data_IF_244459043162
#
_entry.id   IF_244459043162
#
_cell.length_a   1.000
_cell.length_b   1.000
_cell.length_c   1.000
_cell.angle_alpha   90.00
_cell.angle_beta   90.00
_cell.angle_gamma   90.00
#
_symmetry.space_group_name_H-M   'P 1'
#
loop_
_entity.id
_entity.type
_entity.pdbx_description
1 polymer ?
#
# COMPACT_ATOMS: atom_id res chain seq x y z
N UNK A 1 -6.74 -6.48 16.44
CA UNK A 1 -6.65 -5.65 15.12
C UNK A 1 -5.35 -5.89 14.37
N UNK A 2 -5.20 -6.47 13.32
CA UNK A 2 -4.64 -7.02 12.42
C UNK A 2 -4.09 -6.09 12.02
N UNK A 3 -2.68 -5.94 11.82
CA UNK A 3 -1.57 -5.40 11.28
C UNK A 3 -1.37 -5.35 9.61
N UNK A 4 -1.81 -4.78 9.01
CA UNK A 4 -1.71 -5.25 7.33
C UNK A 4 -0.68 -3.92 7.36
N UNK A 5 0.54 -4.41 8.11
CA UNK A 5 1.89 -3.37 7.31
C UNK A 5 2.22 -4.12 6.70
N UNK A 6 1.89 -3.78 5.31
CA UNK A 6 3.21 -3.97 4.12
C UNK A 6 4.29 -2.92 3.99
N UNK A 7 5.56 -3.70 4.59
CA UNK A 7 6.58 -3.02 4.88
C UNK A 7 7.40 -2.67 3.67
N UNK A 8 7.09 -1.50 3.47
CA UNK A 8 7.85 -0.84 2.44
C UNK A 8 9.17 -0.80 2.50
N UNK A 9 10.26 -1.14 2.52
CA UNK A 9 11.36 -1.49 2.94
C UNK A 9 12.61 -0.31 2.09
N UNK A 10 12.97 0.49 2.48
CA UNK A 10 14.20 1.06 2.62
C UNK A 10 14.64 2.39 1.53
N UNK A 11 13.98 3.60 2.14
CA UNK A 11 14.88 4.56 1.41
C UNK A 11 16.45 5.03 2.28
N UNK A 12 17.21 4.43 1.34
CA UNK A 12 18.68 4.20 1.54
C UNK A 12 18.97 6.33 1.45
N UNK A 13 19.46 6.77 2.59
CA UNK A 13 19.40 7.39 2.28
C UNK A 13 21.22 7.90 1.57
N UNK A 14 21.32 8.60 0.48
CA UNK A 14 22.75 9.30 -0.27
C UNK A 14 23.09 10.65 0.54
N UNK A 15 23.72 10.52 1.31
CA UNK A 15 24.49 12.02 1.61
C UNK A 15 25.50 12.79 0.58
N UNK A 16 25.19 13.85 0.65
CA UNK A 16 25.73 14.41 -0.85
C UNK A 16 27.12 14.19 -0.67
N UNK A 17 27.65 13.65 -1.61
CA UNK A 17 29.28 14.17 -1.87
C UNK A 17 29.55 15.02 -2.84
N UNK A 18 29.97 16.21 -2.73
CA UNK A 18 31.00 16.73 -3.45
C UNK A 18 31.67 16.24 -4.48
N UNK A 19 31.44 16.65 -5.82
CA UNK A 19 31.80 16.34 -7.05
C UNK A 19 32.39 17.28 -7.41
N UNK A 20 33.52 17.14 -7.27
CA UNK A 20 35.04 18.85 -7.76
C UNK A 20 35.43 18.07 -9.35
N UNK A 21 35.23 18.80 -10.07
CA UNK A 21 35.03 18.93 -11.41
C UNK A 21 36.35 18.34 -12.13
N UNK A 22 36.01 17.38 -13.06
CA UNK A 22 36.77 16.56 -13.88
C UNK A 22 36.31 16.95 -15.35
N UNK A 23 37.61 18.02 -15.85
CA UNK A 23 36.71 18.11 -17.61
C UNK A 23 38.00 17.09 -18.04
N UNK A 24 37.08 16.16 -18.75
CA UNK A 24 37.82 15.23 -19.67
C UNK A 24 37.11 15.80 -21.17
N UNK A 25 38.11 16.30 -22.03
CA UNK A 25 37.66 16.41 -23.02
C UNK A 25 37.96 15.43 -24.07
N UNK A 26 37.18 14.35 -24.37
CA UNK A 26 37.06 13.75 -25.00
C UNK A 26 36.54 13.25 -26.52
N UNK A 27 37.71 13.43 -27.55
CA UNK A 27 37.48 13.36 -28.34
C UNK A 27 36.35 12.18 -29.40
N UNK A 28 35.40 13.32 -30.10
CA UNK A 28 34.51 12.10 -30.81
C UNK A 28 34.77 11.64 -31.70
N UNK A 29 35.24 10.01 -31.93
CA UNK A 29 35.53 9.40 -32.90
C UNK A 29 34.28 9.25 -33.18
N UNK A 30 33.59 9.54 -34.33
CA UNK A 30 32.56 8.68 -34.77
C UNK A 30 32.54 7.65 -35.30
N UNK A 31 32.44 6.13 -34.50
CA UNK A 31 32.63 5.42 -35.44
C UNK A 31 31.06 4.70 -35.73
N UNK A 32 31.04 4.42 -37.05
CA UNK A 32 29.80 4.27 -37.74
C UNK A 32 29.53 2.99 -37.04
N UNK A 33 28.07 3.02 -36.83
CA UNK A 33 27.33 1.75 -36.25
C UNK A 33 27.42 0.50 -36.63
N UNK A 34 27.92 -0.60 -36.59
CA UNK A 34 28.20 -1.73 -36.92
C UNK A 34 26.54 -2.24 -37.41
N UNK A 35 26.91 -2.16 -39.05
CA UNK A 35 25.78 -2.54 -40.13
C UNK A 35 25.29 -3.44 -39.70
N UNK A 36 25.44 -4.96 -39.00
CA UNK A 36 24.66 -6.25 -38.61
C UNK A 36 24.24 -5.82 -37.04
N UNK A 37 23.31 -6.73 -36.87
CA UNK A 37 22.16 -6.81 -35.82
C UNK A 37 23.20 -7.42 -34.39
N UNK A 38 23.48 -6.81 -33.25
CA UNK A 38 24.68 -7.23 -32.52
C UNK A 38 23.74 -8.78 -31.63
N UNK A 39 24.52 -9.77 -31.74
CA UNK A 39 23.97 -10.98 -30.92
C UNK A 39 23.58 -10.75 -29.70
N UNK A 40 22.70 -11.60 -29.56
CA UNK A 40 22.18 -11.76 -28.02
C UNK A 40 23.13 -12.08 -26.72
N UNK A 41 23.94 -12.17 -26.90
CA UNK A 41 25.33 -12.59 -26.33
C UNK A 41 26.41 -11.82 -25.77
N UNK A 42 26.94 -11.30 -27.62
CA UNK A 42 27.25 -9.88 -27.37
C UNK A 42 26.41 -8.84 -26.89
N UNK A 43 25.09 -8.59 -27.00
CA UNK A 43 24.46 -7.31 -26.36
C UNK A 43 24.83 -7.37 -24.74
N UNK A 44 24.49 -8.63 -23.92
CA UNK A 44 24.16 -9.11 -22.77
C UNK A 44 25.93 -8.76 -22.20
N UNK A 45 26.81 -8.96 -22.87
CA UNK A 45 28.16 -8.80 -22.50
C UNK A 45 28.55 -7.24 -22.95
N UNK A 46 28.30 -6.47 -23.72
CA UNK A 46 28.69 -5.04 -24.03
C UNK A 46 27.83 -4.10 -22.51
N UNK A 47 26.60 -4.91 -22.21
CA UNK A 47 25.36 -4.33 -21.11
C UNK A 47 26.29 -4.30 -19.79
N UNK A 48 27.11 -5.27 -19.59
CA UNK A 48 27.32 -5.72 -18.59
C UNK A 48 28.76 -5.31 -18.38
N UNK A 49 29.36 -4.74 -19.54
CA UNK A 49 30.70 -3.69 -19.60
C UNK A 49 30.12 -2.03 -19.45
N UNK A 50 28.84 -1.59 -19.05
CA UNK A 50 28.43 -0.44 -18.77
C UNK A 50 27.93 0.10 -19.90
N UNK A 51 27.92 -0.21 -21.37
CA UNK A 51 27.60 0.28 -22.95
C UNK A 51 26.27 -0.34 -22.98
N UNK A 52 25.75 0.35 -21.94
CA UNK A 52 23.95 0.48 -21.69
C UNK A 52 23.12 1.25 -22.73
N UNK A 53 23.53 2.45 -23.64
CA UNK A 53 22.92 3.15 -24.70
C UNK A 53 23.07 2.43 -25.75
N UNK A 54 24.44 1.53 -26.52
CA UNK A 54 24.38 0.53 -27.29
C UNK A 54 23.64 -0.65 -27.33
N UNK A 55 23.25 -1.02 -26.14
CA UNK A 55 22.96 -2.51 -26.25
C UNK A 55 21.82 -2.72 -25.90
N UNK A 56 20.72 -1.86 -25.68
CA UNK A 56 19.54 -1.07 -25.27
C UNK A 56 18.73 -2.23 -26.70
N UNK A 57 18.47 -1.58 -27.68
CA UNK A 57 17.39 -2.30 -28.83
C UNK A 57 18.11 -3.40 -29.19
N UNK A 58 19.11 -3.80 -28.96
CA UNK A 58 19.90 -5.58 -29.10
C UNK A 58 19.46 -6.43 -28.01
N UNK A 59 19.32 -6.16 -26.71
CA UNK A 59 18.48 -6.74 -25.54
C UNK A 59 17.14 -6.61 -25.71
N UNK A 60 16.35 -5.80 -26.43
CA UNK A 60 14.80 -5.78 -26.65
C UNK A 60 14.68 -6.87 -27.75
N UNK A 61 15.55 -6.68 -28.97
CA UNK A 61 15.55 -7.60 -29.73
C UNK A 61 15.43 -9.48 -29.63
N UNK A 62 16.85 -9.27 -28.39
CA UNK A 62 17.12 -10.51 -28.07
C UNK A 62 15.50 -11.27 -26.88
N UNK A 63 15.07 -10.35 -26.57
CA UNK A 63 13.87 -10.73 -25.94
C UNK A 63 12.58 -11.49 -27.20
N UNK A 64 12.62 -11.06 -27.94
CA UNK A 64 11.77 -11.16 -29.09
C UNK A 64 12.37 -12.39 -29.56
N UNK A 65 13.84 -13.14 -29.29
CA UNK A 65 13.96 -13.85 -30.98
C UNK A 65 13.62 -15.33 -29.85
N UNK A 66 14.10 -16.37 -30.71
CA UNK A 66 13.77 -17.49 -30.36
C UNK A 66 15.11 -17.98 -30.25
N UNK A 67 15.53 -17.75 -29.24
CA UNK A 67 17.12 -18.27 -28.18
C UNK A 67 16.44 -18.68 -27.26
N UNK A 68 17.36 -19.85 -26.33
CA UNK A 68 16.82 -19.77 -25.10
C UNK A 68 16.57 -19.01 -23.99
N UNK A 69 15.20 -19.45 -23.15
CA UNK A 69 15.03 -19.22 -22.11
C UNK A 69 15.76 -18.58 -21.09
N UNK A 70 16.37 -19.27 -20.90
CA UNK A 70 17.87 -17.93 -20.02
C UNK A 70 18.07 -17.12 -20.61
N UNK A 71 18.58 -17.18 -22.11
CA UNK A 71 19.50 -15.96 -22.47
C UNK A 71 18.15 -14.72 -22.38
N UNK A 72 17.18 -14.90 -23.02
CA UNK A 72 15.72 -13.99 -23.00
C UNK A 72 15.80 -12.92 -21.35
N UNK A 73 15.65 -14.35 -20.55
CA UNK A 73 15.52 -13.50 -18.71
C UNK A 73 16.58 -13.13 -18.66
N UNK A 74 17.83 -13.09 -19.12
CA UNK A 74 19.06 -12.67 -18.81
C UNK A 74 19.07 -11.45 -19.48
N UNK A 75 18.74 -11.04 -21.11
CA UNK A 75 19.04 -10.24 -21.70
C UNK A 75 17.99 -9.24 -21.29
N UNK A 76 16.92 -9.52 -20.70
CA UNK A 76 15.95 -8.90 -20.03
C UNK A 76 16.26 -8.11 -19.00
N UNK A 77 16.20 -8.99 -17.99
CA UNK A 77 17.24 -8.30 -16.34
C UNK A 77 18.30 -7.28 -16.54
N UNK A 78 19.18 -7.45 -17.36
CA UNK A 78 20.35 -6.23 -17.62
C UNK A 78 19.76 -5.43 -18.75
N UNK A 79 18.70 -5.48 -19.51
CA UNK A 79 17.90 -4.21 -20.14
C UNK A 79 17.23 -3.69 -18.95
N UNK A 80 16.58 -4.36 -17.95
CA UNK A 80 16.25 -3.26 -16.91
C UNK A 80 17.17 -2.44 -16.08
N UNK A 81 18.28 -3.21 -15.63
CA UNK A 81 20.27 -2.43 -15.34
C UNK A 81 19.88 -1.36 -16.09
N UNK A 82 19.93 -1.61 -17.30
CA UNK A 82 20.69 -0.56 -18.02
C UNK A 82 20.39 0.77 -18.14
N UNK A 83 18.84 0.01 -18.87
CA UNK A 83 17.91 1.25 -19.05
C UNK A 83 17.43 1.99 -17.93
N UNK A 84 17.48 1.66 -16.34
CA UNK A 84 17.28 2.42 -15.45
C UNK A 84 18.96 3.02 -15.04
N UNK A 85 20.23 2.72 -15.80
CA UNK A 85 21.12 3.42 -15.52
C UNK A 85 21.74 4.86 -16.47
N UNK A 86 21.06 4.55 -17.78
CA UNK A 86 20.72 5.70 -18.40
C UNK A 86 19.59 6.50 -18.29
N UNK A 87 18.25 6.77 -17.42
CA UNK A 87 17.30 6.95 -17.14
C UNK A 87 16.33 6.93 -18.23
N UNK A 88 16.39 5.76 -19.57
CA UNK A 88 15.69 5.31 -20.29
C UNK A 88 14.39 4.36 -19.98
N UNK A 89 13.01 5.74 -19.15
CA UNK A 89 12.43 5.05 -18.52
C UNK A 89 10.91 4.16 -19.37
N UNK A 90 11.12 4.46 -20.67
CA UNK A 90 10.15 4.21 -22.30
C UNK A 90 11.06 2.62 -22.24
N UNK A 91 11.96 2.26 -22.24
CA UNK A 91 12.85 0.89 -22.44
C UNK A 91 12.64 0.08 -21.13
N UNK A 92 13.18 0.94 -19.73
CA UNK A 92 12.87 0.09 -18.20
C UNK A 92 11.29 -0.57 -18.36
N UNK A 93 10.31 0.16 -18.56
CA UNK A 93 8.84 -0.21 -18.33
C UNK A 93 8.58 -1.44 -19.73
N UNK A 94 9.14 -1.46 -20.96
CA UNK A 94 8.82 -2.49 -21.81
C UNK A 94 9.81 -3.91 -21.59
N UNK A 95 11.21 -3.67 -20.73
CA UNK A 95 11.93 -5.11 -20.34
C UNK A 95 11.01 -5.90 -19.26
N UNK A 96 10.51 -4.57 -18.37
CA UNK A 96 9.35 -4.62 -17.35
C UNK A 96 8.46 -5.73 -17.94
N UNK A 97 7.59 -5.41 -18.95
CA UNK A 97 6.07 -5.88 -19.41
C UNK A 97 6.59 -7.18 -20.25
N UNK A 98 7.93 -7.53 -20.99
CA UNK A 98 8.49 -8.44 -21.48
C UNK A 98 8.66 -9.50 -20.36
N UNK A 99 9.56 -9.58 -19.65
CA UNK A 99 10.21 -10.32 -18.34
C UNK A 99 8.43 -10.73 -17.36
N UNK A 100 7.75 -10.12 -17.26
CA UNK A 100 6.02 -10.15 -16.53
C UNK A 100 5.39 -11.66 -17.58
N UNK A 101 5.72 -10.82 -18.94
CA UNK A 101 4.90 -12.11 -19.56
C UNK A 101 5.31 -13.48 -19.70
N UNK A 102 6.83 -13.12 -20.07
CA UNK A 102 7.27 -14.33 -20.59
C UNK A 102 8.31 -15.17 -18.81
N UNK A 103 7.95 -14.84 -18.07
CA UNK A 103 8.60 -15.26 -16.52
C UNK A 103 8.23 -14.37 -15.17
N UNK A 104 7.00 -13.91 -15.61
CA UNK A 104 5.77 -13.18 -14.63
C UNK A 104 6.12 -14.53 -12.87
N UNK A 105 6.34 -15.36 -13.35
CA UNK A 105 6.45 -16.36 -11.59
C UNK A 105 7.60 -16.69 -11.42
N UNK A 106 8.76 -16.07 -12.11
CA UNK A 106 10.09 -16.71 -11.72
C UNK A 106 10.58 -15.62 -10.44
N UNK A 107 10.65 -16.41 -9.21
CA UNK A 107 11.08 -14.97 -7.89
C UNK A 107 12.10 -13.84 -8.43
N UNK A 108 13.39 -14.22 -9.40
CA UNK A 108 14.29 -13.57 -9.01
C UNK A 108 13.85 -12.52 -10.04
N UNK A 109 12.91 -12.64 -11.07
CA UNK A 109 12.44 -12.08 -12.21
C UNK A 109 11.30 -10.71 -11.26
N UNK A 110 10.69 -12.09 -10.64
CA UNK A 110 9.63 -10.45 -9.43
C UNK A 110 10.33 -9.42 -8.69
N UNK A 111 11.70 -10.18 -8.36
CA UNK A 111 12.78 -9.29 -7.35
C UNK A 111 13.51 -8.14 -7.96
N UNK A 112 14.01 -8.40 -9.11
CA UNK A 112 14.17 -6.90 -10.13
C UNK A 112 13.28 -6.36 -10.60
N UNK A 113 12.00 -7.17 -10.98
CA UNK A 113 10.81 -5.88 -11.12
C UNK A 113 10.62 -5.07 -10.14
N UNK A 114 10.32 -5.91 -8.71
CA UNK A 114 10.09 -4.93 -7.38
C UNK A 114 10.98 -3.64 -7.34
N UNK A 115 12.41 -4.08 -8.26
CA UNK A 115 13.27 -2.91 -7.21
C UNK A 115 13.53 -2.24 -8.55
N UNK A 116 12.58 -2.18 -9.56
CA UNK A 116 12.20 -1.57 -10.44
C UNK A 116 11.74 -0.54 -10.17
N UNK A 117 10.29 -0.76 -10.51
CA UNK A 117 9.39 -0.10 -10.08
C UNK A 117 9.84 0.81 -8.24
N UNK A 118 10.60 0.49 -7.58
CA UNK A 118 11.00 1.13 -6.60
C UNK A 118 11.68 2.44 -7.04
N UNK A 119 12.76 2.36 -7.96
CA UNK A 119 13.94 3.29 -8.37
C UNK A 119 12.65 4.46 -9.64
N UNK A 120 11.77 3.48 -10.25
CA UNK A 120 11.26 4.57 -11.16
C UNK A 120 10.04 5.75 -10.45
N UNK A 121 9.54 4.89 -8.96
CA UNK A 121 8.98 5.60 -8.75
C UNK A 121 9.45 6.65 -7.92
N UNK A 122 10.97 6.42 -7.20
CA UNK A 122 11.55 7.59 -6.55
C UNK A 122 12.07 8.84 -7.71
N UNK A 123 12.64 8.06 -8.71
CA UNK A 123 13.00 9.15 -9.63
C UNK A 123 11.53 10.24 -10.20
N UNK A 124 10.37 9.86 -10.30
CA UNK A 124 9.42 10.30 -10.52
C UNK A 124 8.52 11.68 -9.32
N UNK A 125 9.13 10.75 -7.99
CA UNK A 125 8.64 11.55 -7.07
C UNK A 125 9.75 12.88 -6.92
N UNK A 126 11.21 12.42 -7.75
CA UNK A 126 12.23 13.59 -7.06
C UNK A 126 12.02 14.66 -8.44
N UNK A 127 11.27 14.01 -9.74
CA UNK A 127 11.13 15.37 -10.54
C UNK A 127 9.90 15.96 -10.38
N UNK A 128 8.84 15.26 -9.91
CA UNK A 128 7.62 16.20 -9.15
C UNK A 128 7.98 17.26 -7.93
N UNK A 129 8.55 16.75 -7.34
CA UNK A 129 9.29 17.64 -6.44
C UNK A 129 9.92 18.90 -6.72
N UNK A 130 11.06 18.63 -7.96
CA UNK A 130 11.48 19.59 -9.18
C UNK A 130 10.89 20.44 -9.77
N UNK A 131 9.91 20.15 -9.90
CA UNK A 131 9.27 20.20 -10.85
C UNK A 131 8.23 21.08 -10.40
N UNK A 132 7.45 20.44 -9.80
CA UNK A 132 6.11 21.64 -9.28
C UNK A 132 6.15 21.42 -7.46
N UNK A 133 6.79 21.78 -6.92
CA UNK A 133 7.16 21.61 -5.22
C UNK A 133 6.36 22.17 -4.43
N UNK A 134 5.49 23.29 -5.34
CA UNK A 134 3.91 24.10 -3.67
C UNK A 134 3.03 23.37 -5.05
N UNK A 135 3.05 22.09 -5.77
CA UNK A 135 1.81 21.56 -5.75
C UNK A 135 0.94 20.72 -5.03
N UNK A 136 -0.21 20.35 -4.92
CA UNK A 136 -0.91 19.73 -3.83
C UNK A 136 -0.31 17.99 -4.11
N UNK A 137 0.09 17.52 -5.03
CA UNK A 137 0.68 16.23 -5.58
C UNK A 137 1.74 16.29 -4.52
N UNK A 138 2.90 17.37 -4.43
CA UNK A 138 4.39 17.21 -4.00
C UNK A 138 3.80 17.38 -2.13
N UNK A 139 3.04 18.11 -2.14
CA UNK A 139 2.77 18.30 -0.26
C UNK A 139 2.10 16.85 -0.11
N UNK A 140 1.13 16.27 -0.93
CA UNK A 140 0.61 15.34 -0.50
C UNK A 140 1.79 14.13 -0.07
N UNK A 141 2.68 13.63 -1.43
CA UNK A 141 3.66 12.87 -1.55
C UNK A 141 4.57 13.27 -0.30
N UNK A 142 5.07 14.47 0.00
CA UNK A 142 6.51 14.46 0.91
C UNK A 142 5.41 14.18 2.66
N UNK A 143 4.33 14.48 2.19
CA UNK A 143 3.50 14.02 3.92
C UNK A 143 3.65 12.86 4.12
N UNK A 144 3.34 11.89 3.36
CA UNK A 144 3.09 10.63 2.75
C UNK A 144 4.22 10.03 3.45
N UNK A 145 5.52 10.09 2.70
CA UNK A 145 7.09 9.79 3.40
C UNK A 145 7.14 10.44 4.43
N UNK A 146 6.90 11.48 4.56
CA UNK A 146 7.22 11.69 6.30
C UNK A 146 6.26 10.64 7.52
N UNK A 147 5.16 10.50 7.30
CA UNK A 147 4.49 9.24 7.82
C UNK A 147 4.98 8.10 8.23
N UNK A 148 5.47 7.58 6.14
CA UNK A 148 6.42 6.61 6.68
C UNK A 148 7.62 6.42 7.38
N UNK A 149 8.62 7.19 7.63
CA UNK A 149 9.37 7.96 8.74
C UNK A 149 9.45 7.99 9.66
N UNK A 150 7.77 7.91 10.31
CA UNK A 150 7.09 8.64 11.98
C UNK A 150 7.75 9.89 12.08
N UNK A 151 7.14 10.59 11.14
CA UNK A 151 7.39 12.43 11.54
C UNK A 151 6.11 12.93 11.59
N UNK A 152 5.22 12.70 12.27
CA UNK A 152 3.86 12.67 12.39
C UNK A 152 4.08 13.90 12.08
N UNK A 153 4.41 15.12 13.06
CA UNK A 153 4.06 16.72 12.90
C UNK A 153 4.60 17.43 11.53
N UNK A 154 5.75 17.48 11.04
CA UNK A 154 6.23 17.54 9.82
C UNK A 154 5.03 17.23 8.81
N UNK A 155 4.37 15.71 8.67
CA UNK A 155 3.64 15.29 7.76
C UNK A 155 2.00 16.25 8.28
N UNK A 156 1.54 16.57 9.36
CA UNK A 156 0.44 16.86 9.27
C UNK A 156 0.60 18.41 8.55
N UNK A 157 1.83 19.34 8.89
CA UNK A 157 2.09 20.46 7.92
C UNK A 157 1.76 20.74 6.55
N UNK A 158 2.34 19.45 5.90
CA UNK A 158 2.20 19.48 5.00
C UNK A 158 0.97 19.19 4.45
N UNK A 159 -0.05 18.56 4.93
CA UNK A 159 -1.78 18.64 4.66
C UNK A 159 -2.19 19.72 5.07
N UNK A 160 -2.01 20.71 6.57
CA UNK A 160 -2.48 22.08 6.20
C UNK A 160 -2.14 22.84 5.34
N UNK A 161 -0.73 22.69 4.37
CA UNK A 161 -0.94 23.80 3.69
C UNK A 161 -1.41 23.05 2.51
N UNK A 162 -1.53 22.26 2.09
CA UNK A 162 -2.47 22.08 0.93
C UNK A 162 -3.79 22.67 1.48
N UNK A 163 -4.56 22.42 2.74
CA UNK A 163 -5.63 22.94 2.95
C UNK A 163 -5.71 24.28 3.02
N UNK A 164 -4.67 24.83 3.19
CA UNK A 164 -4.76 26.81 3.57
C UNK A 164 -5.02 27.23 1.88
N UNK A 165 -4.15 26.36 1.16
CA UNK A 165 -3.95 27.04 -0.72
C UNK A 165 -5.72 26.25 -1.16
N UNK A 166 -6.12 25.45 -0.82
CA UNK A 166 -7.13 24.85 -1.00
C UNK A 166 -8.41 24.27 -0.50
N UNK A 167 -8.91 24.42 0.57
CA UNK A 167 -9.62 23.81 1.84
C UNK A 167 -10.68 22.92 1.46
N UNK A 168 -11.35 22.87 0.27
CA UNK A 168 -12.45 22.07 -0.13
C UNK A 168 -11.72 20.86 -0.97
N UNK A 169 -10.25 20.98 -0.52
CA UNK A 169 -9.18 19.61 -1.61
C UNK A 169 -10.08 18.44 -0.78
N UNK A 170 -10.89 17.41 -1.57
CA UNK A 170 -11.09 16.42 -0.99
C UNK A 170 -10.43 15.36 -0.70
N UNK A 171 -10.32 14.50 0.29
CA UNK A 171 -9.54 13.23 0.56
C UNK A 171 -8.30 13.89 1.98
N UNK A 172 -7.84 15.38 1.66
CA UNK A 172 -6.84 16.01 2.33
C UNK A 172 -6.79 16.24 3.80
N UNK A 173 -8.39 16.49 4.29
CA UNK A 173 -8.91 15.82 5.28
C UNK A 173 -9.23 15.32 6.12
N UNK A 174 -9.18 13.86 5.27
CA UNK A 174 -9.29 12.37 5.88
C UNK A 174 -7.37 12.22 6.24
N UNK A 175 -7.00 12.16 5.50
CA UNK A 175 -5.50 12.15 5.61
C UNK A 175 -4.83 12.89 7.09
N UNK A 176 -5.05 14.29 7.35
CA UNK A 176 -5.03 14.50 8.07
C UNK A 176 -5.19 14.11 9.18
N UNK A 177 -6.69 13.98 9.59
CA UNK A 177 -7.40 13.47 10.57
C UNK A 177 -6.65 11.49 10.79
N UNK A 178 -6.44 10.99 9.58
CA UNK A 178 -6.29 9.94 9.98
C UNK A 178 -4.19 9.81 10.80
N UNK A 179 -3.73 10.94 9.76
CA UNK A 179 -2.37 11.07 10.65
C UNK A 179 -2.06 11.44 12.25
N UNK A 180 -3.41 12.66 12.55
CA UNK A 180 -3.26 12.79 13.93
C UNK A 180 -3.42 11.39 14.62
N UNK A 181 -4.32 10.61 14.43
CA UNK A 181 -4.79 9.34 14.87
C UNK A 181 -3.81 8.03 14.77
N UNK A 182 -2.80 8.11 13.70
CA UNK A 182 -1.50 7.51 14.01
C UNK A 182 -0.18 7.78 14.60
N UNK A 183 -0.21 9.00 15.29
CA UNK A 183 0.71 9.26 16.04
C UNK A 183 0.60 8.63 17.17
N UNK A 184 1.87 8.05 17.57
CA UNK A 184 1.93 7.43 19.24
C UNK A 184 1.66 8.05 20.35
N UNK A 185 2.08 9.60 20.13
CA UNK A 185 2.14 10.44 21.55
C UNK A 185 1.62 11.64 20.97
N UNK A 186 -0.19 11.29 19.89
CA UNK A 186 -0.75 12.25 19.38
C UNK A 186 -1.35 13.38 20.51
N UNK A 187 -1.15 12.55 21.79
CA UNK A 187 -1.93 13.46 23.10
C UNK A 187 -3.38 13.25 23.48
N UNK A 188 -4.21 13.37 24.64
CA UNK A 188 -5.60 13.95 24.53
C UNK A 188 -6.36 14.20 23.96
N UNK A 189 -6.16 15.41 23.10
CA UNK A 189 -6.44 16.32 22.10
C UNK A 189 -7.09 15.50 20.66
N UNK A 190 -5.78 14.40 20.10
CA UNK A 190 -5.49 13.74 19.01
C UNK A 190 -7.04 13.01 18.48
N UNK A 191 -7.84 12.58 19.02
CA UNK A 191 -9.08 11.85 18.73
C UNK A 191 -9.92 12.67 18.32
N UNK A 192 -10.28 14.32 18.95
CA UNK A 192 -10.60 15.15 18.92
C UNK A 192 -10.72 15.97 18.22
N UNK A 193 -9.32 16.44 17.66
CA UNK A 193 -8.78 17.21 16.36
C UNK A 193 -9.04 15.92 14.91
N UNK A 194 -8.70 14.57 15.27
CA UNK A 194 -9.55 13.94 14.03
C UNK A 194 -10.75 13.76 13.61
N UNK A 195 -11.34 13.96 14.81
CA UNK A 195 -12.85 13.85 14.75
C UNK A 195 -13.69 15.20 13.88
N UNK A 196 -12.82 16.17 14.43
CA UNK A 196 -13.24 17.36 13.67
C UNK A 196 -12.58 17.56 12.05
N UNK A 197 -11.62 17.10 11.28
CA UNK A 197 -10.95 16.70 10.19
C UNK A 197 -12.34 15.54 9.56
N UNK A 198 -12.03 14.76 10.09
CA UNK A 198 -13.39 13.40 9.23
C UNK A 198 -14.51 14.32 9.18
N UNK A 199 -15.32 14.86 9.79
CA UNK A 199 -16.36 15.72 9.94
C UNK A 199 -15.95 16.84 8.73
N UNK A 200 -15.08 17.50 8.37
CA UNK A 200 -14.69 17.98 7.57
C UNK A 200 -14.83 17.85 6.13
N UNK A 201 -14.02 16.92 6.20
CA UNK A 201 -13.98 15.70 5.01
C UNK A 201 -15.15 15.54 4.68
N UNK A 202 -16.45 14.71 5.56
CA UNK A 202 -17.61 14.58 5.01
C UNK A 202 -18.63 15.93 4.84
N UNK A 203 -18.02 17.14 5.21
CA UNK A 203 -18.55 18.39 4.19
C UNK A 203 -17.89 18.42 2.76
N UNK A 204 -17.41 18.17 2.55
CA UNK A 204 -16.90 17.86 1.02
C UNK A 204 -16.84 16.80 0.42
N UNK A 205 -17.10 15.51 0.74
CA UNK A 205 -17.30 14.56 0.52
C UNK A 205 -17.95 13.43 1.30
N UNK A 206 -19.69 14.11 1.09
CA UNK A 206 -20.61 12.94 1.82
C UNK A 206 -20.66 11.63 1.60
N UNK A 207 -19.71 11.39 0.36
CA UNK A 207 -19.95 9.57 0.03
C UNK A 207 -18.22 9.07 0.14
N UNK A 208 -17.66 9.67 1.48
CA UNK A 208 -16.73 8.81 2.17
C UNK A 208 -16.91 7.73 3.24
N UNK A 209 -16.87 6.67 2.63
CA UNK A 209 -17.15 5.49 3.78
C UNK A 209 -16.31 5.04 4.60
N UNK A 210 -14.75 6.03 4.46
CA UNK A 210 -13.71 5.07 5.48
C UNK A 210 -13.73 6.36 7.09
N UNK A 211 -14.03 8.08 6.37
CA UNK A 211 -14.46 8.83 6.86
C UNK A 211 -15.79 8.62 7.93
N UNK A 212 -16.86 8.16 7.14
CA UNK A 212 -17.83 7.36 8.46
C UNK A 212 -17.43 6.28 9.38
N UNK A 213 -16.50 5.26 8.56
CA UNK A 213 -16.34 3.98 9.62
C UNK A 213 -15.61 4.67 10.67
N UNK A 214 -14.42 5.33 10.36
CA UNK A 214 -13.28 6.31 11.32
C UNK A 214 -13.89 6.71 12.52
N UNK A 215 -15.40 8.28 12.04
CA UNK A 215 -15.84 8.06 13.09
C UNK A 215 -16.74 7.88 14.10
N UNK A 216 -17.71 6.37 13.19
CA UNK A 216 -17.99 5.41 14.05
C UNK A 216 -16.75 4.82 15.05
N UNK A 217 -15.74 4.33 14.60
CA UNK A 217 -14.64 4.07 15.79
C UNK A 217 -14.06 4.73 16.99
N UNK A 218 -14.53 6.18 16.27
CA UNK A 218 -14.10 6.98 17.53
C UNK A 218 -15.48 7.38 18.38
N UNK A 219 -16.51 7.16 18.32
CA UNK A 219 -17.66 7.09 18.77
C UNK A 219 -17.91 6.20 19.51
N UNK A 220 -17.07 4.98 19.36
CA UNK A 220 -17.07 3.36 19.96
C UNK A 220 -16.57 3.37 21.29
N UNK A 221 -15.22 4.06 20.79
CA UNK A 221 -14.03 3.78 21.58
C UNK A 221 -14.41 5.02 23.35
N UNK A 222 -15.51 6.15 22.89
CA UNK A 222 -15.98 6.71 23.76
C UNK A 222 -17.35 6.49 24.01
N UNK A 223 -17.87 5.21 23.94
CA UNK A 223 -19.14 4.88 24.35
C UNK A 223 -20.40 5.07 23.89
N UNK A 224 -20.23 6.22 23.11
CA UNK A 224 -21.30 6.78 22.39
C UNK A 224 -21.39 5.74 21.38
N UNK A 225 -22.67 4.79 21.66
CA UNK A 225 -23.07 3.86 20.72
C UNK A 225 -23.43 4.37 19.90
N UNK A 226 -24.61 4.77 20.22
CA UNK A 226 -26.04 5.34 19.38
C UNK A 226 -25.12 6.34 18.55
N UNK A 227 -24.06 7.30 18.57
CA UNK A 227 -22.94 7.99 17.39
C UNK A 227 -22.54 7.14 16.37
N UNK A 228 -21.68 5.91 16.98
CA UNK A 228 -20.78 4.53 16.32
C UNK A 228 -22.22 4.23 15.48
N UNK A 229 -23.43 3.86 15.83
CA UNK A 229 -24.45 2.86 14.65
C UNK A 229 -24.87 3.91 14.09
N UNK A 230 -24.89 5.02 14.34
CA UNK A 230 -25.10 5.94 12.86
C UNK A 230 -24.49 6.31 11.91
N UNK A 231 -22.92 6.21 12.45
CA UNK A 231 -21.79 6.29 11.45
C UNK A 231 -21.32 4.97 10.88
N UNK A 232 -21.29 3.62 11.55
CA UNK A 232 -21.06 2.47 10.67
C UNK A 232 -22.11 2.41 9.97
N UNK A 233 -23.22 2.03 10.69
CA UNK A 233 -24.58 1.83 9.60
C UNK A 233 -24.81 2.44 8.00
N UNK A 234 -23.95 4.43 7.71
CA UNK A 234 -23.71 4.58 6.85
C UNK A 234 -22.80 4.56 6.40
N UNK A 235 -21.44 4.35 6.51
CA UNK A 235 -20.22 3.60 6.18
C UNK A 235 -20.63 2.47 5.27
N UNK A 236 -21.67 1.51 5.59
CA UNK A 236 -21.99 0.06 5.32
C UNK A 236 -22.68 0.01 4.21
N UNK A 237 -23.37 1.18 4.27
CA UNK A 237 -24.38 1.45 2.93
C UNK A 237 -23.70 2.25 2.06
N UNK A 238 -22.82 3.06 1.99
CA UNK A 238 -21.87 3.93 1.16
C UNK A 238 -20.94 2.60 0.25
N UNK A 239 -20.25 1.84 1.20
CA UNK A 239 -19.88 0.70 0.71
C UNK A 239 -20.26 -1.02 1.05
N UNK A 240 -21.31 -1.12 0.90
CA UNK A 240 -21.71 -2.77 0.78
C UNK A 240 -20.65 -4.19 0.92
N UNK A 241 -19.64 -3.81 0.47
CA UNK A 241 -18.42 -4.86 0.69
C UNK A 241 -17.28 -4.24 1.77
N UNK A 242 -17.91 -3.70 3.24
CA UNK A 242 -17.23 -2.88 3.68
C UNK A 242 -17.42 -3.86 5.66
N UNK A 243 -16.66 -4.94 5.60
CA UNK A 243 -17.39 -6.00 6.52
C UNK A 243 -16.71 -5.52 7.83
N UNK A 244 -15.43 -4.96 7.66
CA UNK A 244 -15.25 -4.18 9.41
C UNK A 244 -16.47 -3.00 9.62
N UNK A 245 -17.20 -2.26 8.60
CA UNK A 245 -18.62 -1.24 8.44
C UNK A 245 -19.58 -2.05 9.72
N UNK A 246 -19.91 -3.09 8.81
CA UNK A 246 -20.82 -4.08 9.14
C UNK A 246 -20.86 -5.07 10.56
N UNK A 247 -19.22 -5.09 11.09
CA UNK A 247 -18.66 -5.64 12.20
C UNK A 247 -18.99 -4.40 13.51
N UNK A 248 -18.63 -2.80 13.20
CA UNK A 248 -18.45 -1.86 14.09
C UNK A 248 -20.36 -1.97 14.57
N UNK A 249 -21.04 -1.84 13.46
CA UNK A 249 -22.29 -1.93 13.56
C UNK A 249 -22.92 -2.33 14.46
N UNK A 250 -22.94 -4.07 14.35
CA UNK A 250 -23.65 -5.01 14.86
C UNK A 250 -22.96 -4.84 16.50
N UNK A 251 -21.39 -5.01 16.70
CA UNK A 251 -20.66 -4.60 18.03
C UNK A 251 -21.74 -3.20 18.51
N UNK A 252 -21.83 -2.14 17.96
CA UNK A 252 -22.69 -1.00 18.73
C UNK A 252 -23.74 -1.47 19.30
N UNK A 253 -24.46 -2.15 18.42
CA UNK A 253 -25.64 -2.47 18.80
C UNK A 253 -25.96 -3.40 19.67
N UNK A 254 -24.79 -4.19 20.36
CA UNK A 254 -24.40 -5.39 20.95
C UNK A 254 -24.56 -4.29 22.56
N UNK A 255 -23.22 -3.36 22.32
CA UNK A 255 -23.12 -2.42 23.41
C UNK A 255 -24.81 -1.96 23.59
N UNK A 256 -25.48 -1.12 22.65
CA UNK A 256 -26.87 -0.57 23.43
C UNK A 256 -27.96 -2.02 23.67
N UNK A 257 -27.48 -3.52 23.89
CA UNK A 257 -28.25 -4.14 23.85
C UNK A 257 -29.56 -4.56 22.80
N UNK A 258 -29.40 -3.57 21.95
CA UNK A 258 -30.29 -3.52 20.73
C UNK A 258 -29.73 -5.28 20.05
N UNK A 259 -30.04 -6.33 21.10
CA UNK A 259 -29.27 -7.82 20.15
C UNK A 259 -29.62 -8.10 18.93
N UNK A 260 -31.01 -8.07 18.79
CA UNK A 260 -31.95 -8.27 17.78
C UNK A 260 -31.88 -7.73 16.48
N UNK A 261 -31.25 -6.50 16.42
CA UNK A 261 -31.07 -5.39 15.66
C UNK A 261 -29.21 -6.02 15.18
N UNK A 262 -28.64 -6.12 15.81
CA UNK A 262 -27.37 -6.43 15.92
C UNK A 262 -27.04 -7.88 14.90
N UNK A 263 -27.82 -8.82 15.22
CA UNK A 263 -27.57 -10.33 14.44
C UNK A 263 -28.06 -9.81 12.39
N UNK A 264 -28.33 -9.33 11.68
CA UNK A 264 -28.32 -8.88 10.20
C UNK A 264 -26.91 -8.07 9.83
N UNK A 265 -26.62 -6.43 10.68
CA UNK A 265 -25.08 -6.94 10.17
C UNK A 265 -24.25 -7.72 10.44
N UNK A 266 -24.35 -7.96 11.45
CA UNK A 266 -23.09 -9.52 11.92
C UNK A 266 -23.09 -10.25 11.11
N UNK A 267 -24.18 -10.79 10.48
CA UNK A 267 -24.78 -12.39 9.47
C UNK A 267 -24.06 -11.43 7.51
N UNK A 268 -24.22 -10.17 7.93
CA UNK A 268 -23.38 -9.56 6.54
C UNK A 268 -21.75 -9.40 6.82
N UNK A 269 -21.47 -9.22 7.75
CA UNK A 269 -19.73 -9.12 8.09
C UNK A 269 -19.27 -10.48 7.82
N UNK A 270 -20.21 -11.78 8.51
CA UNK A 270 -19.67 -12.78 8.15
C UNK A 270 -19.58 -13.24 6.73
N UNK A 271 -20.58 -12.77 6.41
CA UNK A 271 -20.42 -13.18 4.71
C UNK A 271 -19.50 -12.74 4.27
N UNK A 272 -18.85 -11.40 4.05
CA UNK A 272 -17.56 -10.88 3.95
C UNK A 272 -16.91 -11.39 4.16
N UNK A 273 -16.55 -12.06 5.70
CA UNK A 273 -14.96 -12.73 6.18
C UNK A 273 -15.16 -13.55 7.20
N UNK A 274 -15.86 -14.16 6.72
CA UNK A 274 -16.06 -16.02 7.37
C UNK A 274 -14.86 -16.27 8.11
N UNK A 275 -13.85 -16.01 8.28
CA UNK A 275 -12.36 -16.41 8.85
C UNK A 275 -12.35 -15.58 10.10
N UNK A 276 -13.22 -14.23 10.47
CA UNK A 276 -12.70 -13.34 11.90
C UNK A 276 -13.36 -13.75 12.46
N UNK A 277 -12.52 -14.00 13.75
CA UNK A 277 -13.32 -14.20 14.71
C UNK A 277 -14.16 -13.38 16.09
N UNK A 278 -13.75 -11.72 15.77
CA UNK A 278 -14.37 -11.20 16.24
C UNK A 278 -15.83 -11.19 15.75
N UNK A 279 -16.31 -11.56 14.65
CA UNK A 279 -17.27 -11.63 13.86
C UNK A 279 -18.58 -12.66 15.21
N UNK A 280 -17.78 -13.48 14.62
CA UNK A 280 -18.53 -14.72 15.23
C UNK A 280 -18.69 -14.79 16.81
N UNK A 281 -17.75 -13.99 17.60
CA UNK A 281 -17.80 -13.71 18.91
C UNK A 281 -18.91 -12.45 19.53
N UNK A 282 -19.13 -11.34 18.54
CA UNK A 282 -20.08 -10.80 18.36
C UNK A 282 -21.80 -11.21 17.89
N UNK A 283 -21.71 -12.21 16.88
CA UNK A 283 -22.86 -12.57 16.73
C UNK A 283 -23.39 -14.05 17.87
N UNK A 284 -22.39 -14.75 17.80
CA UNK A 284 -22.67 -15.54 19.00
C UNK A 284 -23.16 -14.67 20.40
N UNK A 285 -22.76 -13.51 20.64
CA UNK A 285 -23.68 -12.71 21.72
C UNK A 285 -24.96 -12.15 22.02
N UNK A 286 -24.90 -12.09 20.27
CA UNK A 286 -26.08 -11.81 19.84
C UNK A 286 -27.49 -12.53 20.32
N UNK A 287 -26.95 -13.45 19.48
CA UNK A 287 -27.51 -14.92 19.49
C UNK A 287 -27.78 -15.61 20.96
N UNK A 288 -27.16 -15.89 21.64
CA UNK A 288 -27.24 -16.22 22.88
C UNK A 288 -28.65 -15.12 24.20
N UNK A 289 -28.08 -13.94 23.93
CA UNK A 289 -29.01 -12.93 24.57
C UNK A 289 -30.77 -12.71 23.63
N UNK A 290 -30.80 -13.14 22.36
CA UNK A 290 -31.92 -13.08 21.79
C UNK A 290 -32.68 -14.52 21.93
N UNK A 291 -31.84 -15.88 22.81
CA UNK A 291 -32.29 -17.20 22.88
C UNK A 291 -32.38 -18.13 21.78
N UNK A 292 -31.33 -17.68 20.64
CA UNK A 292 -31.19 -18.67 19.49
C UNK A 292 -29.65 -19.41 19.85
N UNK A 293 -29.86 -20.45 21.21
CA UNK A 293 -28.91 -21.29 21.26
C UNK A 293 -28.19 -22.08 20.28
N UNK A 294 -29.29 -22.76 19.66
CA UNK A 294 -28.42 -23.60 18.38
C UNK A 294 -27.73 -22.57 17.50
N UNK A 295 -27.96 -22.02 17.20
CA UNK A 295 -27.43 -20.82 16.39
C UNK A 295 -26.03 -20.68 16.95
N UNK A 296 -26.55 -19.95 18.07
CA UNK A 296 -24.81 -19.35 19.25
C UNK A 296 -24.29 -20.39 19.22
N UNK A 297 -24.13 -21.86 19.14
CA UNK A 297 -23.49 -23.34 19.54
C UNK A 297 -22.41 -23.33 18.63
N UNK A 298 -23.31 -22.53 17.42
CA UNK A 298 -22.33 -23.01 15.94
C UNK A 298 -20.92 -21.78 15.65
N UNK A 299 -21.77 -20.68 16.11
CA UNK A 299 -20.58 -19.93 16.25
C UNK A 299 -19.65 -19.84 16.82
N UNK A 300 -19.58 -20.73 18.01
CA UNK A 300 -18.88 -20.86 19.45
C UNK A 300 -17.73 -22.03 18.85
N UNK A 301 -18.20 -23.32 17.80
CA UNK A 301 -17.92 -24.03 17.53
C UNK A 301 -16.64 -23.75 16.13
N UNK A 302 -17.20 -22.62 15.77
CA UNK A 302 -16.67 -21.79 14.28
C UNK A 302 -14.95 -21.74 15.44
N UNK A 303 -15.56 -20.41 16.41
CA UNK A 303 -14.60 -20.12 17.09
C UNK A 303 -13.35 -20.73 17.71
N UNK A 304 -14.02 -21.94 17.90
CA UNK A 304 -12.93 -23.22 18.81
C UNK A 304 -12.21 -23.47 17.63
N UNK A 305 -12.72 -23.72 16.27
CA UNK A 305 -11.76 -24.46 15.06
C UNK A 305 -10.77 -23.46 14.78
N UNK A 306 -11.14 -22.06 14.60
CA UNK A 306 -10.81 -20.84 14.18
C UNK A 306 -9.24 -21.03 14.87
N UNK A 307 -9.46 -21.11 16.53
CA UNK A 307 -8.64 -20.92 17.31
C UNK A 307 -7.11 -22.04 17.41
N UNK A 308 -7.94 -23.34 16.86
CA UNK A 308 -7.06 -24.58 16.97
C UNK A 308 -6.35 -24.37 15.51
N UNK A 309 -6.84 -23.75 14.67
CA UNK A 309 -5.51 -23.79 13.59
C UNK A 309 -4.61 -22.76 13.74
N UNK A 310 -4.29 -21.51 13.99
CA UNK A 310 -3.17 -20.69 14.29
C UNK A 310 -2.25 -21.32 15.41
N UNK A 311 -2.52 -23.09 16.09
CA UNK A 311 -1.51 -23.53 17.03
C UNK A 311 -0.71 -25.07 16.35
N UNK A 312 -1.24 -24.48 15.22
CA UNK A 312 -0.61 -26.03 14.64
C UNK A 312 0.45 -25.72 13.23
N UNK A 313 0.65 -24.21 13.20
CA UNK A 313 1.94 -23.32 12.41
C UNK A 313 3.02 -23.69 13.27
N UNK A 314 3.19 -23.98 14.17
CA UNK A 314 4.54 -23.57 15.33
C UNK A 314 5.02 -24.85 14.63
N UNK A 315 6.61 -25.02 13.98
CA UNK A 315 7.48 -26.42 13.65
C UNK A 315 7.63 -26.59 15.25
N UNK A 316 7.56 -27.97 15.53
CA UNK A 316 8.27 -29.01 16.95
C UNK A 316 9.30 -28.67 17.14
N UNK A 317 9.68 -27.56 17.74
CA UNK A 317 11.78 -27.16 17.78
C UNK A 317 12.27 -28.72 18.81
N UNK A 318 12.72 -29.56 18.04
CA UNK A 318 13.67 -30.44 18.14
C UNK A 318 14.28 -30.14 19.79
N UNK A 319 14.57 -31.27 20.67
CA UNK A 319 15.02 -31.04 21.84
C UNK A 319 16.36 -30.92 21.84
N UNK A 320 17.16 -30.27 22.75
CA UNK A 320 18.71 -30.21 22.48
C UNK A 320 19.07 -31.54 23.34
N UNK A 321 19.98 -32.29 22.16
CA UNK A 321 21.07 -33.12 22.69
C UNK A 321 22.29 -32.98 23.53
#
# INVERSE_FOLDING_TARGET
MGSYLIKSSAVLFLSAAALSGFSSSAQHAGSALPTNPIPPQQAITLANQGHCRESISALERAMAAQVPAETRKLAGVVGIRCSLAIDDRPATLNFIRLLSRDFGRDPDVLYVIVHAYSDLSTRTSLDLARSAPQSTAAHKLNAEALEEQGKWEPAELEYEEILKKHPNSRGIHFLLGRSLLSRPDGGPDAPARAKEEFQKELQIDPGNADAEYVLGVLAQRAQDFDEAIAHFSQAAKLNQNFAEAYLGWGVSLNGEKKYEEAIPPLKRAELLTPRNPDIHNALATALVRTGNKTEAEKEFAILRSLSSTDHSGAPAGNPPQ
#
